data_IF_150163465179
#
_entry.id   IF_150163465179
#
_cell.length_a   1.000
_cell.length_b   1.000
_cell.length_c   1.000
_cell.angle_alpha   90.00
_cell.angle_beta   90.00
_cell.angle_gamma   90.00
#
_symmetry.space_group_name_H-M   'P 1'
#
loop_
_entity.id
_entity.type
_entity.pdbx_description
1 polymer ?
#
# COMPACT_ATOMS: atom_id res chain seq x y z
N UNK A 1 -4.30 8.80 95.79
CA UNK A 1 -4.24 9.62 94.46
C UNK A 1 -4.13 9.15 93.37
N UNK A 2 -4.50 9.88 92.41
CA UNK A 2 -4.83 9.03 90.92
C UNK A 2 -3.82 8.69 89.86
N UNK A 3 -3.76 7.01 89.86
CA UNK A 3 -2.88 6.94 89.02
C UNK A 3 -3.24 6.36 87.58
N UNK A 4 -2.05 6.38 86.73
CA UNK A 4 -1.97 6.30 85.03
C UNK A 4 -2.46 5.20 85.12
N UNK A 5 -3.32 5.23 84.13
CA UNK A 5 -3.85 3.90 83.01
C UNK A 5 -4.21 4.56 81.76
N UNK A 6 -3.19 4.35 80.72
CA UNK A 6 -3.20 3.89 79.25
C UNK A 6 -4.43 3.92 78.19
N UNK A 7 -4.25 4.72 77.50
CA UNK A 7 -4.96 4.99 76.01
C UNK A 7 -4.93 3.50 75.55
N UNK A 8 -6.12 3.31 75.23
CA UNK A 8 -6.55 2.05 74.33
C UNK A 8 -5.53 2.02 72.56
N UNK A 9 -4.42 1.57 72.59
CA UNK A 9 -4.16 1.22 70.96
C UNK A 9 -5.00 0.06 70.25
N UNK A 10 -5.91 0.90 68.80
CA UNK A 10 -6.60 0.40 68.31
C UNK A 10 -5.45 -0.36 66.81
N UNK A 11 -5.45 -1.45 66.89
CA UNK A 11 -4.57 -1.55 65.85
C UNK A 11 -5.42 -1.52 64.17
N UNK A 12 -4.89 -1.19 63.64
CA UNK A 12 -5.29 -0.81 61.91
C UNK A 12 -4.02 -1.55 61.77
N UNK A 13 -3.92 -2.73 60.89
CA UNK A 13 -2.96 -3.45 60.10
C UNK A 13 -3.46 -2.74 58.95
N UNK A 14 -2.22 -1.75 58.06
CA UNK A 14 -2.64 -0.96 56.89
C UNK A 14 -1.73 -2.32 56.05
N UNK A 15 -1.54 -3.46 55.57
CA UNK A 15 -1.47 -4.16 54.77
C UNK A 15 -0.96 -3.32 53.22
N UNK A 16 0.14 -2.99 53.30
CA UNK A 16 0.84 -2.42 52.19
C UNK A 16 0.65 -3.07 51.03
N UNK A 17 -0.33 -3.69 50.62
CA UNK A 17 -0.10 -3.95 48.91
C UNK A 17 0.26 -3.67 47.61
N UNK A 18 1.58 -3.88 47.70
CA UNK A 18 1.68 -3.04 46.25
C UNK A 18 1.64 -3.70 45.24
N UNK A 19 0.30 -3.14 44.65
CA UNK A 19 -0.11 -2.86 42.91
C UNK A 19 0.92 -2.78 42.18
N UNK A 20 1.89 -3.95 41.99
CA UNK A 20 2.71 -3.63 40.82
C UNK A 20 1.71 -3.91 40.07
N UNK A 21 1.12 -2.84 39.12
CA UNK A 21 0.65 -2.47 38.28
C UNK A 21 1.95 -2.90 37.23
N UNK A 22 1.65 -4.40 36.69
CA UNK A 22 2.29 -5.31 35.36
C UNK A 22 2.44 -4.10 34.46
N UNK A 23 3.24 -2.87 33.61
CA UNK A 23 3.58 -2.15 33.32
C UNK A 23 3.22 -3.52 31.83
N UNK A 24 1.77 -3.11 31.18
CA UNK A 24 2.19 -3.89 29.59
C UNK A 24 2.81 -3.65 29.02
N UNK A 25 4.33 -4.77 28.71
CA UNK A 25 4.90 -4.34 27.46
C UNK A 25 4.30 -4.10 26.24
N UNK A 26 4.62 -3.03 25.68
CA UNK A 26 3.82 -2.38 24.30
C UNK A 26 4.51 -3.34 23.77
N UNK A 27 3.31 -4.17 22.61
CA UNK A 27 4.05 -5.21 22.25
C UNK A 27 4.22 -4.56 21.09
N UNK A 28 5.82 -5.02 20.15
CA UNK A 28 6.15 -4.39 19.39
C UNK A 28 6.28 -5.21 18.05
N UNK A 29 6.18 -4.47 16.97
CA UNK A 29 5.91 -4.98 15.76
C UNK A 29 7.47 -4.58 14.68
N UNK A 30 7.99 -5.73 14.06
CA UNK A 30 9.04 -5.07 13.43
C UNK A 30 8.98 -4.74 11.78
N UNK A 31 8.82 -3.96 11.39
CA UNK A 31 8.82 -3.87 9.83
C UNK A 31 10.23 -3.85 9.36
N UNK A 32 10.58 -4.68 8.49
CA UNK A 32 11.60 -4.25 7.61
C UNK A 32 11.44 -3.56 6.72
N UNK A 33 12.39 -2.62 6.13
CA UNK A 33 12.77 -1.95 4.68
C UNK A 33 13.95 -1.85 3.90
N UNK A 34 14.16 -2.41 2.98
CA UNK A 34 15.16 -2.40 2.26
C UNK A 34 15.01 -1.27 0.82
N UNK A 35 16.04 -0.51 0.60
CA UNK A 35 16.21 0.62 -0.51
C UNK A 35 17.43 1.36 -0.37
N UNK A 36 17.48 1.78 -1.50
CA UNK A 36 19.29 2.26 -1.59
C UNK A 36 19.11 3.15 -0.81
N UNK A 37 20.27 3.07 0.34
CA UNK A 37 20.68 4.44 0.85
C UNK A 37 22.60 4.77 0.50
N UNK A 38 22.91 4.00 -0.26
CA UNK A 38 23.85 4.20 -1.17
C UNK A 38 23.92 3.15 -2.42
N UNK A 39 24.37 4.41 -3.46
CA UNK A 39 24.56 3.69 -5.08
C UNK A 39 23.58 4.47 -5.74
N UNK A 40 23.76 4.35 -7.19
CA UNK A 40 23.63 5.77 -7.93
C UNK A 40 22.09 5.98 -7.59
N UNK A 41 20.57 5.30 -7.22
CA UNK A 41 19.50 5.56 -6.87
C UNK A 41 19.29 6.05 -5.71
N UNK A 42 20.37 6.19 -4.46
CA UNK A 42 20.32 6.75 -2.51
C UNK A 42 19.48 8.10 -2.87
N UNK A 43 20.00 8.66 -4.41
CA UNK A 43 19.07 9.97 -4.26
C UNK A 43 17.68 10.07 -4.16
N UNK A 44 17.18 9.03 -5.30
CA UNK A 44 15.81 9.08 -5.19
C UNK A 44 15.12 8.75 -3.67
N UNK A 45 15.64 7.45 -3.67
CA UNK A 45 15.25 7.19 -2.18
C UNK A 45 15.11 7.75 -0.95
N UNK A 46 16.65 8.43 -0.92
CA UNK A 46 16.63 9.66 0.08
C UNK A 46 15.23 10.54 0.07
N UNK A 47 14.83 11.03 -1.09
CA UNK A 47 13.55 11.71 -0.73
C UNK A 47 12.28 11.58 -1.19
N UNK A 48 11.93 9.81 -1.51
CA UNK A 48 10.60 9.39 -1.55
C UNK A 48 10.47 7.70 -0.68
N UNK A 49 11.48 7.36 -0.39
CA UNK A 49 11.69 6.62 0.27
C UNK A 49 11.57 6.67 1.65
N UNK A 50 12.85 7.05 2.35
CA UNK A 50 13.28 7.17 3.73
C UNK A 50 12.82 8.08 4.28
N UNK A 51 12.25 8.97 3.93
CA UNK A 51 11.85 10.17 4.64
C UNK A 51 10.05 9.34 5.09
N UNK A 52 9.23 9.22 3.98
CA UNK A 52 7.99 8.98 4.30
C UNK A 52 8.05 7.75 4.84
N UNK A 53 8.55 6.52 5.10
CA UNK A 53 8.77 5.47 6.16
C UNK A 53 8.84 5.51 6.87
N UNK A 54 10.07 6.10 7.47
CA UNK A 54 10.46 7.15 9.14
C UNK A 54 9.41 7.72 9.47
N UNK A 55 8.98 8.52 8.61
CA UNK A 55 7.37 9.89 8.90
C UNK A 55 6.52 9.11 9.47
N UNK A 56 6.31 7.98 8.82
CA UNK A 56 5.06 7.10 8.96
C UNK A 56 5.13 6.34 10.41
N UNK A 57 6.18 5.86 10.72
CA UNK A 57 6.71 5.17 12.04
C UNK A 57 6.64 5.91 12.95
N UNK A 58 7.26 7.10 12.60
CA UNK A 58 7.28 8.29 13.74
C UNK A 58 5.81 8.90 14.29
N UNK A 59 5.07 8.84 13.46
CA UNK A 59 3.75 9.45 13.46
C UNK A 59 2.92 8.29 14.42
N UNK A 60 3.00 7.10 13.67
CA UNK A 60 2.13 5.95 14.22
C UNK A 60 2.86 5.72 15.70
N UNK A 61 3.77 5.55 16.18
CA UNK A 61 4.48 5.43 17.26
C UNK A 61 4.62 6.28 17.88
N UNK A 62 3.97 7.79 17.68
CA UNK A 62 3.45 9.43 18.66
C UNK A 62 1.84 8.84 18.97
N UNK A 63 1.27 8.39 18.24
CA UNK A 63 -0.17 8.32 18.48
C UNK A 63 -0.60 6.86 19.25
N UNK A 64 0.65 6.14 19.82
CA UNK A 64 0.39 5.18 20.35
C UNK A 64 0.99 4.10 19.76
N UNK A 65 0.65 3.78 18.46
CA UNK A 65 1.26 2.65 18.06
C UNK A 65 0.37 2.12 16.78
N UNK A 66 0.23 0.93 16.52
CA UNK A 66 -0.67 0.26 15.68
C UNK A 66 -1.76 -0.48 16.61
N UNK A 67 -2.85 -0.37 16.36
CA UNK A 67 -4.17 -0.68 16.76
C UNK A 67 -4.30 -2.39 16.44
N UNK A 68 -4.22 -3.50 17.18
CA UNK A 68 -3.89 -5.14 17.25
C UNK A 68 -5.35 -5.65 18.50
N UNK A 69 -5.88 -6.51 17.88
CA UNK A 69 -6.68 -7.09 18.38
C UNK A 69 -6.64 -7.83 20.12
N UNK A 70 -5.29 -7.36 19.89
CA UNK A 70 -4.19 -7.80 21.12
C UNK A 70 -4.27 -6.54 22.12
N UNK A 71 -4.14 -5.28 21.69
CA UNK A 71 -4.08 -4.23 22.37
C UNK A 71 -3.20 -3.33 21.21
N UNK A 72 -2.26 -2.21 21.86
CA UNK A 72 -1.34 -1.56 20.75
C UNK A 72 -0.05 -1.92 20.82
N UNK A 73 0.74 -1.78 19.71
CA UNK A 73 1.99 -2.38 19.32
C UNK A 73 2.70 -1.29 18.44
N UNK A 74 4.07 -0.55 19.08
CA UNK A 74 4.70 0.09 18.30
C UNK A 74 5.45 -0.69 17.17
N UNK A 75 5.89 0.48 16.25
CA UNK A 75 6.77 -0.43 15.34
C UNK A 75 7.87 -0.29 15.62
N UNK A 76 8.69 -1.26 15.60
CA UNK A 76 10.42 -1.01 15.29
C UNK A 76 10.58 -1.01 13.49
N UNK A 77 11.39 -0.10 13.22
CA UNK A 77 11.52 -0.45 11.64
C UNK A 77 13.39 -0.57 12.23
N UNK A 78 13.44 -1.83 10.74
CA UNK A 78 14.81 -2.54 10.45
C UNK A 78 15.06 -2.02 8.88
N UNK A 79 15.93 -1.13 8.93
CA UNK A 79 16.50 -0.84 7.62
C UNK A 79 17.76 -1.37 7.09
N UNK A 80 17.57 -1.90 5.63
CA UNK A 80 18.82 -2.01 4.75
C UNK A 80 19.37 -1.42 3.97
N UNK A 81 20.33 -0.99 3.46
CA UNK A 81 20.77 -0.51 2.04
C UNK A 81 21.15 -1.55 1.34
N UNK A 82 20.01 -1.77 0.08
CA UNK A 82 20.70 -2.41 -1.27
C UNK A 82 21.84 -2.27 -1.85
N UNK A 83 22.10 -0.70 -1.51
CA UNK A 83 23.39 -0.17 -2.60
C UNK A 83 23.33 -0.20 -4.04
N UNK A 84 21.56 -0.19 -4.32
CA UNK A 84 21.14 -0.49 -6.22
C UNK A 84 21.75 -1.34 -6.49
N UNK A 85 21.77 -2.13 -5.47
CA UNK A 85 22.35 -3.75 -6.33
C UNK A 85 21.30 -5.11 -6.10
N UNK A 86 20.49 -5.68 -6.95
CA UNK A 86 19.77 -6.38 -7.09
C UNK A 86 20.41 -8.23 -5.84
N UNK A 87 21.43 -8.08 -5.73
CA UNK A 87 21.98 -9.01 -4.68
C UNK A 87 22.09 -8.80 -3.93
N UNK A 88 22.43 -6.89 -3.72
CA UNK A 88 22.21 -7.11 -1.91
C UNK A 88 20.43 -6.62 -1.11
N UNK A 89 20.09 -6.47 -2.14
CA UNK A 89 18.76 -6.82 -2.43
C UNK A 89 18.15 -7.96 -1.67
N UNK A 90 18.25 -9.10 -2.64
CA UNK A 90 17.92 -9.99 -2.01
C UNK A 90 18.68 -10.80 -0.53
N UNK A 91 19.77 -10.67 -0.42
CA UNK A 91 20.24 -11.04 0.86
C UNK A 91 19.66 -10.20 2.28
N UNK A 92 19.75 -8.64 1.92
CA UNK A 92 18.91 -8.01 2.60
C UNK A 92 17.08 -7.96 3.74
N UNK A 93 16.71 -8.61 2.21
CA UNK A 93 15.18 -9.06 2.40
C UNK A 93 15.58 -10.42 2.90
N UNK A 94 16.54 -11.37 2.52
CA UNK A 94 16.66 -12.86 3.56
C UNK A 94 17.28 -12.71 4.49
N UNK A 95 17.82 -11.67 5.13
CA UNK A 95 18.32 -11.32 6.49
C UNK A 95 16.70 -10.79 7.85
N UNK A 96 15.86 -10.07 6.53
CA UNK A 96 14.78 -9.24 7.51
C UNK A 96 14.01 -10.76 7.76
N UNK A 97 14.21 -11.59 6.92
CA UNK A 97 13.04 -12.71 6.95
C UNK A 97 13.24 -14.04 8.49
N UNK A 98 14.64 -14.24 8.04
CA UNK A 98 15.23 -15.19 8.49
C UNK A 98 16.18 -14.88 10.17
N UNK A 99 16.36 -13.48 10.01
CA UNK A 99 17.08 -13.27 11.04
C UNK A 99 16.67 -12.10 12.06
N UNK A 100 16.47 -10.81 11.25
CA UNK A 100 15.09 -10.46 12.47
C UNK A 100 14.22 -10.75 12.21
N UNK A 101 13.40 -11.52 11.98
CA UNK A 101 12.33 -12.51 11.89
C UNK A 101 11.39 -11.10 11.81
N UNK A 102 11.30 -9.65 10.94
CA UNK A 102 10.27 -8.74 10.57
C UNK A 102 9.10 -9.57 10.51
N UNK A 103 8.24 -8.75 11.13
CA UNK A 103 6.63 -9.48 10.73
C UNK A 103 6.08 -9.21 9.45
N UNK A 104 6.38 -7.75 8.62
CA UNK A 104 6.41 -7.38 7.71
C UNK A 104 7.72 -6.69 6.86
N UNK A 105 7.70 -7.00 5.64
CA UNK A 105 8.57 -6.04 4.81
C UNK A 105 8.14 -5.30 3.63
N UNK A 106 8.46 -4.14 3.15
CA UNK A 106 8.07 -3.15 2.35
C UNK A 106 8.71 -3.08 1.34
N UNK A 107 8.63 -3.79 0.54
CA UNK A 107 9.29 -3.74 -0.86
C UNK A 107 9.42 -1.95 -1.29
N UNK A 108 10.89 -2.05 -1.70
CA UNK A 108 11.31 -0.69 -2.52
C UNK A 108 10.75 -0.68 -3.68
N UNK A 109 10.18 0.79 -3.94
CA UNK A 109 10.31 1.24 -5.30
C UNK A 109 10.55 2.66 -5.57
N UNK A 110 11.43 2.83 -6.63
CA UNK A 110 12.33 4.33 -6.26
C UNK A 110 11.44 5.45 -7.57
N UNK A 111 11.36 6.62 -6.57
CA UNK A 111 10.57 7.52 -8.19
C UNK A 111 11.61 8.58 -8.06
N UNK A 112 11.84 9.28 -8.66
CA UNK A 112 12.70 10.67 -9.13
C UNK A 112 12.25 11.29 -10.43
N UNK A 113 12.99 12.72 -10.27
CA UNK A 113 12.75 13.46 -11.27
C UNK A 113 12.81 12.40 -12.28
N UNK A 114 12.51 12.70 -13.89
CA UNK A 114 12.56 12.34 -15.28
C UNK A 114 14.49 12.49 -15.59
N UNK A 115 14.60 13.83 -15.26
CA UNK A 115 16.06 13.83 -14.85
C UNK A 115 17.13 12.90 -14.60
N UNK A 116 16.94 12.51 -13.24
CA UNK A 116 17.56 12.02 -12.93
C UNK A 116 17.36 10.31 -13.33
N UNK A 117 16.19 9.78 -13.68
CA UNK A 117 15.87 8.48 -13.97
C UNK A 117 16.61 8.59 -14.83
N UNK A 118 17.56 9.22 -15.83
CA UNK A 118 17.65 8.79 -17.29
C UNK A 118 19.76 8.71 -16.35
N UNK A 119 19.70 8.94 -15.29
CA UNK A 119 21.30 7.66 -15.65
C UNK A 119 21.26 7.09 -14.76
N UNK A 120 19.67 6.13 -14.71
CA UNK A 120 19.38 4.84 -13.95
C UNK A 120 19.58 3.38 -14.69
N UNK A 121 19.94 2.70 -14.40
CA UNK A 121 20.50 1.39 -14.96
C UNK A 121 19.29 0.59 -15.65
N UNK A 122 17.72 1.23 -15.68
CA UNK A 122 17.01 0.52 -16.49
C UNK A 122 16.10 2.09 -16.84
N UNK A 123 15.06 1.84 -17.84
CA UNK A 123 14.44 2.65 -18.87
C UNK A 123 13.30 2.97 -17.43
N UNK A 124 13.67 4.45 -17.67
CA UNK A 124 12.33 5.49 -16.42
C UNK A 124 10.71 4.76 -17.08
N UNK A 125 9.88 4.45 -16.07
CA UNK A 125 8.59 4.37 -16.26
C UNK A 125 8.03 6.12 -15.84
N UNK A 126 7.77 6.81 -16.72
CA UNK A 126 7.26 7.73 -16.40
C UNK A 126 5.94 7.66 -15.87
N UNK A 127 5.41 8.82 -14.68
CA UNK A 127 4.06 8.99 -14.02
C UNK A 127 3.53 9.89 -15.21
N UNK A 128 2.55 9.63 -15.98
CA UNK A 128 1.78 10.23 -17.13
C UNK A 128 0.27 11.40 -16.40
N UNK A 129 -0.13 10.45 -15.58
CA UNK A 129 -1.32 10.83 -14.70
C UNK A 129 -1.35 10.19 -13.57
N UNK A 130 -2.10 11.47 -12.49
CA UNK A 130 -2.07 11.02 -11.31
C UNK A 130 -3.78 11.42 -10.87
N UNK A 131 -4.33 10.84 -10.49
CA UNK A 131 -6.06 10.67 -9.94
C UNK A 131 -6.04 10.40 -8.87
N UNK A 132 -6.71 11.36 -7.35
CA UNK A 132 -7.06 10.80 -6.67
C UNK A 132 -8.76 11.51 -5.81
N UNK A 133 -9.61 10.37 -5.04
CA UNK A 133 -10.54 10.91 -4.97
C UNK A 133 -11.15 10.08 -3.87
N UNK A 134 -11.61 11.40 -3.23
CA UNK A 134 -11.84 10.46 -1.40
C UNK A 134 -13.06 11.52 -1.14
N UNK A 135 -14.21 11.00 -1.80
CA UNK A 135 -15.65 11.22 -1.74
C UNK A 135 -16.25 11.26 0.13
N UNK A 136 -16.75 12.51 0.08
CA UNK A 136 -17.19 12.89 1.60
C UNK A 136 -18.03 11.68 2.73
N UNK A 137 -18.11 10.21 2.22
CA UNK A 137 -18.77 9.78 2.67
C UNK A 137 -17.96 8.90 3.55
N UNK A 138 -18.43 8.34 4.84
CA UNK A 138 -17.65 7.94 6.22
C UNK A 138 -17.54 6.21 5.36
N UNK A 139 -16.32 5.70 6.47
CA UNK A 139 -16.01 3.98 5.75
C UNK A 139 -17.14 3.27 6.28
N UNK A 140 -17.60 3.65 7.18
CA UNK A 140 -18.67 2.78 8.08
C UNK A 140 -20.11 2.61 6.76
N UNK A 141 -20.24 3.61 6.47
CA UNK A 141 -21.39 4.30 5.57
C UNK A 141 -20.87 3.19 3.99
N UNK A 142 -19.99 3.24 3.43
CA UNK A 142 -19.22 2.89 2.19
C UNK A 142 -20.10 1.47 2.03
N UNK A 143 -20.04 0.42 2.94
CA UNK A 143 -20.48 -0.56 2.59
C UNK A 143 -21.89 -0.81 2.73
N UNK A 144 -22.74 -0.12 3.71
CA UNK A 144 -24.16 -0.41 3.87
C UNK A 144 -25.07 0.98 3.54
N UNK A 145 -24.55 1.98 3.26
CA UNK A 145 -25.22 3.58 3.13
C UNK A 145 -24.92 3.84 1.88
N UNK A 146 -24.32 3.22 0.95
CA UNK A 146 -24.29 4.06 -0.68
C UNK A 146 -25.86 3.98 -1.53
N UNK A 147 -25.82 5.32 -1.88
CA UNK A 147 -26.80 5.60 -2.62
C UNK A 147 -27.07 4.53 -4.15
N UNK A 148 -25.47 4.08 -4.66
CA UNK A 148 -25.55 3.38 -5.34
C UNK A 148 -24.22 2.53 -5.01
N UNK A 149 -24.72 1.38 -4.88
CA UNK A 149 -24.63 -0.01 -3.91
C UNK A 149 -23.09 -0.83 -5.31
N UNK A 150 -23.61 -0.19 -6.27
CA UNK A 150 -22.31 -1.08 -7.63
C UNK A 150 -21.89 0.07 -8.15
N UNK A 151 -21.32 1.14 -7.34
CA UNK A 151 -20.45 1.63 -7.74
C UNK A 151 -19.42 2.21 -6.84
N UNK A 152 -17.97 2.07 -6.93
CA UNK A 152 -16.86 2.59 -6.26
C UNK A 152 -16.61 4.14 -6.15
N UNK A 153 -16.91 4.62 -4.98
CA UNK A 153 -17.22 5.99 -4.97
C UNK A 153 -16.06 6.51 -4.89
N UNK A 154 -16.28 7.79 -5.91
CA UNK A 154 -14.26 8.34 -6.33
C UNK A 154 -13.64 8.00 -7.57
N UNK A 155 -13.80 6.49 -7.75
CA UNK A 155 -13.23 5.81 -8.96
C UNK A 155 -13.07 6.79 -9.96
N UNK A 156 -14.28 7.06 -10.76
CA UNK A 156 -14.60 7.64 -11.82
C UNK A 156 -14.27 8.97 -11.65
N UNK A 157 -14.17 9.61 -10.30
CA UNK A 157 -13.49 10.82 -10.55
C UNK A 157 -11.66 10.97 -10.63
N UNK A 158 -11.15 10.03 -9.87
CA UNK A 158 -9.55 9.59 -10.09
C UNK A 158 -9.38 9.40 -11.55
N UNK A 159 -9.97 8.59 -11.91
CA UNK A 159 -9.51 8.01 -13.19
C UNK A 159 -9.91 9.52 -14.18
N UNK A 160 -10.48 10.43 -14.34
CA UNK A 160 -10.59 11.59 -14.59
C UNK A 160 -9.78 12.43 -14.99
N UNK A 161 -9.64 12.87 -13.60
CA UNK A 161 -8.47 13.38 -13.06
C UNK A 161 -6.49 12.64 -13.99
N UNK A 162 -6.80 11.28 -13.50
CA UNK A 162 -5.55 10.65 -13.84
C UNK A 162 -5.55 11.07 -15.61
N UNK A 163 -6.53 10.47 -16.24
CA UNK A 163 -6.36 10.73 -18.10
C UNK A 163 -6.51 12.00 -18.56
N UNK A 164 -6.82 13.23 -17.83
CA UNK A 164 -6.94 14.84 -17.54
C UNK A 164 -5.39 14.76 -18.06
N UNK A 165 -5.08 14.59 -16.81
CA UNK A 165 -3.05 14.94 -16.42
C UNK A 165 -2.21 14.29 -17.68
N UNK A 166 -2.88 13.05 -18.00
CA UNK A 166 -1.73 12.13 -18.95
C UNK A 166 -2.03 12.69 -20.35
N UNK A 167 -3.28 13.07 -21.29
CA UNK A 167 -4.16 14.09 -22.14
C UNK A 167 -4.40 12.91 -23.12
N UNK A 168 -5.05 11.43 -22.66
CA UNK A 168 -5.00 10.41 -22.72
C UNK A 168 -6.62 9.83 -22.58
N UNK A 169 -7.39 9.18 -23.17
CA UNK A 169 -8.64 8.49 -22.84
C UNK A 169 -8.47 7.13 -22.39
N UNK A 170 -9.58 6.20 -21.88
CA UNK A 170 -9.65 4.82 -21.59
C UNK A 170 -9.22 3.95 -22.79
N UNK A 171 -9.21 4.35 -24.01
CA UNK A 171 -9.16 3.21 -25.18
C UNK A 171 -7.55 3.94 -25.46
N UNK A 172 -6.52 4.85 -25.26
CA UNK A 172 -5.13 4.51 -24.80
C UNK A 172 -4.60 3.45 -24.19
N UNK A 173 -5.49 2.69 -23.29
CA UNK A 173 -4.70 1.90 -22.03
C UNK A 173 -4.25 0.50 -22.69
N UNK A 174 -3.44 0.04 -22.55
CA UNK A 174 -2.92 -1.13 -23.11
C UNK A 174 -3.01 -2.38 -22.22
N UNK A 175 -2.83 -1.64 -20.97
CA UNK A 175 -3.51 -2.90 -19.81
C UNK A 175 -3.81 -2.22 -18.80
N UNK A 176 -4.28 -2.72 -17.46
CA UNK A 176 -4.71 -2.55 -16.59
C UNK A 176 -4.44 -3.33 -14.99
N UNK A 177 -3.80 -3.07 -14.40
CA UNK A 177 -3.56 -3.53 -13.08
C UNK A 177 -4.43 -3.25 -11.82
N UNK A 178 -5.64 -3.65 -11.56
CA UNK A 178 -7.10 -3.32 -10.54
C UNK A 178 -6.69 -3.77 -9.15
N UNK A 179 -7.43 -2.96 -8.24
CA UNK A 179 -7.64 -3.41 -6.83
C UNK A 179 -8.64 -4.56 -6.86
N UNK A 180 -8.43 -5.10 -7.02
CA UNK A 180 -9.48 -6.99 -7.06
C UNK A 180 -9.58 -7.73 -5.74
N UNK A 181 -9.61 -6.59 -4.57
CA UNK A 181 -9.81 -7.67 -3.14
C UNK A 181 -11.23 -8.51 -3.07
N UNK A 182 -11.89 -8.32 -3.98
CA UNK A 182 -13.29 -8.99 -4.43
C UNK A 182 -13.48 -8.82 -5.99
N UNK A 183 -14.05 -10.00 -6.26
CA UNK A 183 -13.98 -10.50 -7.52
C UNK A 183 -15.37 -9.22 -8.49
N UNK A 184 -16.50 -9.17 -7.57
CA UNK A 184 -16.77 -7.75 -7.55
C UNK A 184 -16.39 -6.34 -8.14
N UNK A 185 -15.17 -6.10 -7.00
CA UNK A 185 -14.44 -4.57 -6.92
C UNK A 185 -14.07 -4.86 -8.53
N UNK A 186 -13.24 -5.85 -9.53
CA UNK A 186 -12.63 -6.02 -10.31
C UNK A 186 -13.55 -5.55 -11.61
N UNK A 187 -14.79 -6.01 -11.35
CA UNK A 187 -16.01 -5.33 -12.24
C UNK A 187 -16.30 -4.28 -12.22
N UNK A 188 -16.60 -3.33 -11.16
CA UNK A 188 -16.85 -2.36 -10.93
C UNK A 188 -15.67 -1.56 -11.43
N UNK A 189 -14.64 -1.40 -10.91
CA UNK A 189 -13.55 -0.62 -11.56
C UNK A 189 -13.63 -0.76 -13.38
N UNK A 190 -13.36 -1.96 -13.75
CA UNK A 190 -13.56 -1.86 -15.20
C UNK A 190 -14.86 -0.85 -15.97
N UNK A 191 -15.74 -0.31 -15.06
CA UNK A 191 -16.74 0.25 -15.73
C UNK A 191 -16.59 1.83 -15.51
N UNK A 192 -16.10 2.02 -13.72
CA UNK A 192 -15.75 3.15 -13.21
C UNK A 192 -14.75 3.80 -13.77
N UNK A 193 -13.57 2.98 -14.36
CA UNK A 193 -12.29 3.72 -15.18
C UNK A 193 -12.65 4.03 -16.24
N UNK A 194 -13.58 3.20 -16.98
CA UNK A 194 -14.31 4.45 -18.50
C UNK A 194 -14.14 2.70 -19.29
N UNK A 195 -13.50 1.64 -19.25
CA UNK A 195 -13.60 0.59 -19.98
C UNK A 195 -14.56 0.29 -20.58
N UNK A 196 -15.41 0.13 -20.41
CA UNK A 196 -17.14 0.16 -20.89
C UNK A 196 -18.41 0.96 -20.20
N UNK A 197 -19.52 0.66 -20.33
CA UNK A 197 -20.49 1.25 -19.60
C UNK A 197 -20.92 0.55 -18.76
N UNK A 198 -21.56 1.22 -17.24
CA UNK A 198 -22.14 0.85 -16.23
C UNK A 198 -22.83 -0.12 -16.63
N UNK A 199 -22.68 -1.34 -15.62
CA UNK A 199 -23.59 -2.87 -15.60
C UNK A 199 -22.82 -3.70 -17.05
N UNK A 200 -21.66 -3.18 -17.99
CA UNK A 200 -21.67 -3.74 -18.80
C UNK A 200 -20.27 -4.65 -18.46
N UNK A 201 -19.36 -4.73 -17.81
CA UNK A 201 -18.33 -5.53 -17.76
C UNK A 201 -18.19 -6.67 -18.01
N UNK A 202 -19.28 -7.80 -17.47
CA UNK A 202 -19.91 -8.57 -17.88
C UNK A 202 -19.72 -9.19 -19.14
N UNK A 203 -20.37 -8.35 -19.83
CA UNK A 203 -20.35 -8.98 -21.33
C UNK A 203 -18.90 -8.30 -22.08
N UNK A 204 -18.30 -7.52 -21.38
CA UNK A 204 -17.18 -6.62 -21.98
C UNK A 204 -15.84 -7.74 -21.57
N UNK A 205 -16.28 -8.70 -20.94
CA UNK A 205 -14.97 -9.27 -20.18
C UNK A 205 -15.45 -10.98 -20.75
N UNK A 206 -16.75 -11.42 -21.52
CA UNK A 206 -17.00 -12.23 -22.27
C UNK A 206 -16.53 -12.09 -23.82
N UNK A 207 -16.63 -10.72 -23.56
CA UNK A 207 -16.55 -10.34 -25.59
C UNK A 207 -14.95 -9.69 -26.20
N UNK A 208 -14.56 -9.49 -24.89
CA UNK A 208 -12.47 -8.48 -25.37
C UNK A 208 -12.18 -9.59 -24.44
N UNK A 209 -12.53 -10.15 -23.65
CA UNK A 209 -11.81 -11.14 -23.04
C UNK A 209 -10.34 -9.97 -21.65
N UNK A 210 -10.19 -10.41 -21.02
CA UNK A 210 -9.25 -9.27 -19.99
C UNK A 210 -8.06 -10.36 -19.76
N UNK A 211 -7.87 -11.82 -20.46
CA UNK A 211 -6.23 -12.33 -20.11
C UNK A 211 -5.44 -11.62 -20.93
N UNK A 212 -4.20 -12.15 -20.91
CA UNK A 212 -3.35 -11.65 -21.55
C UNK A 212 -3.00 -11.14 -23.07
N UNK A 213 -4.30 -12.03 -24.03
CA UNK A 213 -4.32 -12.07 -25.21
C UNK A 213 -5.51 -11.27 -25.63
N UNK A 214 -6.13 -11.11 -24.82
CA UNK A 214 -7.36 -10.20 -24.26
C UNK A 214 -7.43 -8.76 -24.98
N UNK A 215 -8.86 -8.15 -25.26
CA UNK A 215 -8.98 -7.01 -25.83
C UNK A 215 -8.33 -5.82 -24.13
N UNK A 216 -8.62 -5.85 -23.26
CA UNK A 216 -7.97 -5.69 -22.23
C UNK A 216 -7.35 -6.29 -21.15
N UNK A 217 -5.70 -7.04 -21.13
CA UNK A 217 -5.32 -7.55 -19.86
C UNK A 217 -5.24 -6.52 -19.07
N UNK A 218 -6.31 -7.39 -17.99
CA UNK A 218 -6.22 -6.89 -16.45
C UNK A 218 -5.14 -8.13 -15.45
N UNK A 219 -4.48 -7.37 -14.83
CA UNK A 219 -3.85 -7.68 -13.56
C UNK A 219 -3.20 -9.34 -14.01
N UNK A 220 -2.22 -8.64 -14.48
CA UNK A 220 -1.18 -9.70 -15.48
C UNK A 220 -0.68 -10.60 -14.80
N UNK A 221 -0.71 -10.15 -13.37
CA UNK A 221 0.38 -10.81 -12.33
C UNK A 221 -0.39 -11.61 -11.54
N UNK A 222 -1.84 -11.85 -11.44
CA UNK A 222 -2.81 -12.96 -10.46
C UNK A 222 -3.62 -11.63 -10.06
N UNK A 223 -2.96 -10.06 -9.53
CA UNK A 223 -3.48 -9.26 -9.14
C UNK A 223 -4.13 -10.05 -7.01
N UNK A 224 -4.78 -9.51 -6.49
CA UNK A 224 -4.99 -9.47 -4.93
C UNK A 224 -5.37 -11.25 -4.63
N UNK A 225 -6.27 -11.55 -5.97
CA UNK A 225 -7.00 -12.87 -5.70
C UNK A 225 -5.95 -14.21 -5.70
N UNK A 226 -4.83 -14.12 -6.67
CA UNK A 226 -4.07 -15.19 -7.03
C UNK A 226 -2.68 -15.19 -6.69
N UNK A 227 -2.06 -13.62 -6.46
CA UNK A 227 -0.79 -13.79 -6.37
C UNK A 227 -0.29 -12.89 -4.81
N UNK A 228 -0.51 -12.02 -4.56
CA UNK A 228 -0.56 -11.47 -3.17
C UNK A 228 -1.61 -10.20 -2.52
N UNK A 229 -1.90 -10.33 -1.48
CA UNK A 229 -2.67 -9.53 -0.99
C UNK A 229 -1.83 -8.38 -0.44
N UNK A 230 -1.03 -7.64 -0.87
CA UNK A 230 -0.39 -6.30 -0.69
C UNK A 230 -0.49 -5.08 -1.12
N UNK A 231 -1.85 -4.85 -0.93
CA UNK A 231 -2.52 -3.32 -0.64
C UNK A 231 -2.30 -2.68 -1.76
N UNK A 232 -2.00 -2.39 -3.08
CA UNK A 232 -2.09 -2.03 -4.13
C UNK A 232 -0.31 -1.85 -4.84
N UNK A 233 0.85 -1.80 -4.07
CA UNK A 233 2.18 -1.83 -4.50
C UNK A 233 2.25 -2.72 -5.47
N UNK A 234 2.12 -4.10 -5.73
CA UNK A 234 2.25 -4.67 -6.44
C UNK A 234 1.48 -4.65 -7.72
N UNK A 235 0.58 -4.06 -7.86
CA UNK A 235 -0.07 -3.27 -9.31
C UNK A 235 0.92 -2.19 -9.87
N UNK A 236 1.55 -1.07 -9.50
CA UNK A 236 2.72 -0.31 -9.97
C UNK A 236 3.54 -0.99 -9.82
N UNK A 237 4.08 -2.15 -9.37
CA UNK A 237 5.36 -3.04 -9.78
C UNK A 237 5.43 -3.62 -11.31
N UNK A 238 4.04 -4.13 -11.12
CA UNK A 238 3.88 -5.03 -12.58
C UNK A 238 3.91 -4.02 -13.34
N UNK A 239 3.36 -3.16 -13.29
CA UNK A 239 3.13 -2.31 -14.48
C UNK A 239 4.02 -1.71 -14.78
N UNK A 240 5.26 -1.60 -13.88
CA UNK A 240 6.66 -1.30 -14.28
C UNK A 240 7.48 -2.03 -15.16
N UNK A 241 7.03 -3.60 -14.61
CA UNK A 241 7.85 -4.52 -16.22
C UNK A 241 6.95 -4.54 -17.17
N UNK A 242 5.50 -4.34 -17.30
CA UNK A 242 5.13 -4.65 -18.32
C UNK A 242 5.60 -3.59 -19.32
N UNK A 243 5.59 -2.25 -18.56
CA UNK A 243 6.32 -0.94 -19.72
C UNK A 243 7.75 -1.22 -20.08
N UNK A 244 8.57 -2.14 -19.30
CA UNK A 244 9.82 -2.10 -19.30
C UNK A 244 10.25 -3.58 -20.42
N UNK A 245 9.51 -4.19 -20.58
CA UNK A 245 9.55 -5.45 -21.35
C UNK A 245 9.84 -7.11 -21.00
N UNK A 246 9.75 -6.71 -19.24
CA UNK A 246 10.41 -7.66 -18.30
C UNK A 246 9.29 -8.74 -17.49
N UNK A 247 7.62 -8.23 -17.92
CA UNK A 247 7.31 -9.13 -16.90
C UNK A 247 6.96 -10.78 -17.35
N UNK A 248 6.26 -11.43 -16.33
CA UNK A 248 6.57 -12.84 -16.98
C UNK A 248 5.36 -12.87 -17.95
N UNK A 249 3.99 -12.38 -17.79
CA UNK A 249 2.91 -12.73 -18.87
C UNK A 249 2.97 -11.51 -19.43
N UNK A 250 4.09 -10.81 -20.14
CA UNK A 250 4.17 -9.88 -20.78
C UNK A 250 3.00 -9.29 -22.00
N UNK A 251 2.36 -8.24 -22.17
CA UNK A 251 1.78 -7.59 -23.03
C UNK A 251 2.36 -7.17 -24.06
N UNK A 252 2.16 -7.40 -25.35
CA UNK A 252 2.79 -7.10 -26.74
C UNK A 252 2.63 -5.39 -27.04
N UNK A 253 3.91 -4.88 -26.69
CA UNK A 253 4.34 -3.60 -27.06
C UNK A 253 3.38 -2.93 -26.18
N UNK A 254 3.39 -2.67 -25.00
CA UNK A 254 2.99 -2.04 -23.60
C UNK A 254 3.54 -0.46 -23.81
N UNK A 255 2.70 0.31 -24.16
CA UNK A 255 3.46 1.72 -23.99
C UNK A 255 2.67 2.80 -22.97
N UNK A 256 0.92 1.74 -22.51
CA UNK A 256 0.28 2.61 -21.32
C UNK A 256 -0.20 1.76 -20.38
N UNK A 257 0.28 1.42 -19.37
CA UNK A 257 -0.25 1.32 -18.22
C UNK A 257 -1.24 2.01 -17.13
N UNK A 258 -1.94 1.66 -16.80
CA UNK A 258 -3.53 2.10 -15.61
C UNK A 258 -3.29 1.31 -14.51
N UNK A 259 -3.04 1.82 -13.12
CA UNK A 259 -3.06 1.30 -11.64
C UNK A 259 -4.43 1.73 -11.47
N UNK A 260 -4.98 0.89 -10.51
CA UNK A 260 -6.20 1.43 -9.88
C UNK A 260 -6.12 0.47 -8.76
N UNK A 261 -6.15 1.65 -7.61
CA UNK A 261 -5.84 1.47 -6.30
C UNK A 261 -7.41 2.07 -5.44
N UNK A 262 -7.84 1.27 -4.28
CA UNK A 262 -9.11 1.19 -3.64
C UNK A 262 -8.41 1.05 -1.88
N UNK A 263 -9.21 2.43 -1.24
CA UNK A 263 -9.28 1.86 0.19
C UNK A 263 -10.57 3.04 0.61
N UNK A 264 -11.83 2.41 0.80
CA UNK A 264 -12.71 2.98 0.73
C UNK A 264 -12.97 3.74 1.79
N UNK A 265 -13.29 4.97 1.47
CA UNK A 265 -13.99 5.80 0.67
C UNK A 265 -12.90 5.96 -0.34
N UNK A 266 -11.65 6.17 -0.33
CA UNK A 266 -10.95 6.69 -1.31
C UNK A 266 -10.19 5.99 -2.34
N UNK A 267 -9.82 6.81 -3.21
CA UNK A 267 -9.44 5.80 -4.55
C UNK A 267 -8.44 6.26 -5.17
N UNK A 268 -7.45 5.78 -5.76
CA UNK A 268 -6.60 6.56 -6.42
C UNK A 268 -6.17 5.90 -7.75
N UNK A 269 -5.85 6.26 -9.17
CA UNK A 269 -5.38 6.09 -10.42
C UNK A 269 -3.99 6.83 -10.63
N UNK A 270 -3.46 5.45 -10.96
CA UNK A 270 -2.13 5.90 -11.62
C UNK A 270 -1.84 6.20 -13.28
N UNK A 271 -1.63 6.55 -14.41
CA UNK A 271 -1.20 6.25 -15.64
C UNK A 271 0.30 6.58 -15.57
N UNK A 272 0.56 5.00 -16.66
CA UNK A 272 2.56 5.00 -16.25
C UNK A 272 2.54 4.82 -17.81
N UNK A 273 3.87 5.44 -18.68
CA UNK A 273 4.48 5.48 -19.51
C UNK A 273 5.83 5.13 -19.91
N UNK A 274 5.69 4.93 -20.91
CA UNK A 274 7.52 4.43 -21.08
C UNK A 274 7.42 5.33 -22.63
#
# INVERSE_FOLDING_TARGET
MKRRTALKLAFVAAVAGGLSAGAATAETIKIGAVAPKTGPLAGGSTVTHWPNVRLWVEQVNRRGGLKLKSGQAKIELIEYDDQTNPGENIKAVQRLATQDKADFIVAPYVMTSAERARDCAKAPVEVLGAGFASPGISGDDVFTQLPEPLEIPGAAAAARQAYQRAGIGPGDVDFAEIYDCFTISALLQIEDLGFCGKGEAAAFIRERGITIDGGLPVNTHGGLLSYSYCVGIEHVVEAVRQLRGEAGAQVREAKIGLVGALASPDYSVLVLGN
#
